data_IF_381695801039
#
_entry.id   IF_381695801039
#
_cell.length_a   1.000
_cell.length_b   1.000
_cell.length_c   1.000
_cell.angle_alpha   90.00
_cell.angle_beta   90.00
_cell.angle_gamma   90.00
#
_symmetry.space_group_name_H-M   'P 1'
#
loop_
_entity.id
_entity.type
_entity.pdbx_description
1 polymer ?
#
# COMPACT_ATOMS: atom_id res chain seq x y z
N UNK A 1 10.07 -2.58 -25.07
CA UNK A 1 10.75 -3.45 -25.60
C UNK A 1 10.62 -4.78 -26.77
N UNK A 2 9.64 -4.13 -27.90
CA UNK A 2 9.85 -6.49 -28.67
C UNK A 2 11.08 -6.80 -28.55
N UNK A 3 10.92 -8.04 -28.56
CA UNK A 3 11.39 -9.24 -28.91
C UNK A 3 12.06 -9.61 -27.52
N UNK A 4 11.57 -9.69 -26.83
CA UNK A 4 11.50 -11.02 -25.37
C UNK A 4 11.05 -12.48 -25.30
N UNK A 5 10.26 -12.98 -26.23
CA UNK A 5 9.45 -13.55 -25.72
C UNK A 5 10.01 -15.00 -25.98
N UNK A 6 11.42 -15.10 -25.67
CA UNK A 6 11.83 -16.68 -25.59
C UNK A 6 12.81 -16.96 -24.31
N UNK A 7 13.62 -16.42 -24.16
CA UNK A 7 14.83 -16.15 -23.03
C UNK A 7 14.80 -15.25 -22.15
N UNK A 8 13.82 -14.13 -21.88
CA UNK A 8 13.66 -13.04 -20.17
C UNK A 8 13.99 -14.24 -18.78
N UNK A 9 15.41 -14.17 -18.21
CA UNK A 9 15.28 -15.00 -17.11
C UNK A 9 14.30 -14.10 -16.14
N UNK A 10 13.87 -15.28 -14.92
CA UNK A 10 12.50 -14.76 -14.07
C UNK A 10 13.41 -13.54 -13.63
N UNK A 11 12.44 -12.30 -13.28
CA UNK A 11 12.76 -11.01 -12.82
C UNK A 11 12.17 -11.64 -11.08
N UNK A 12 13.33 -11.01 -10.02
CA UNK A 12 12.70 -11.10 -8.88
C UNK A 12 11.27 -10.09 -8.43
N UNK A 13 10.54 -10.57 -7.55
CA UNK A 13 9.64 -10.11 -6.66
C UNK A 13 9.69 -8.40 -6.67
N UNK A 14 10.83 -8.05 -6.22
CA UNK A 14 11.33 -6.78 -5.90
C UNK A 14 11.91 -5.97 -7.05
N UNK A 15 12.17 -6.23 -7.61
CA UNK A 15 12.37 -6.10 -9.82
C UNK A 15 11.29 -5.68 -10.02
N UNK A 16 10.60 -6.58 -10.24
CA UNK A 16 8.69 -5.99 -10.51
C UNK A 16 8.10 -5.41 -9.69
N UNK A 17 8.31 -4.90 -8.20
CA UNK A 17 7.99 -3.74 -7.75
C UNK A 17 8.78 -2.63 -8.12
N UNK A 18 10.13 -2.47 -8.43
CA UNK A 18 10.53 -1.30 -9.20
C UNK A 18 9.73 -1.23 -10.59
N UNK A 19 10.09 -2.06 -11.79
CA UNK A 19 9.68 -1.68 -12.59
C UNK A 19 8.04 -0.93 -13.02
N UNK A 20 7.21 -1.70 -11.85
CA UNK A 20 5.52 -1.24 -11.81
C UNK A 20 5.50 0.04 -10.74
N UNK A 21 6.73 0.31 -9.98
CA UNK A 21 6.43 1.85 -9.65
C UNK A 21 7.31 2.83 -11.14
N UNK A 22 7.89 2.68 -11.81
CA UNK A 22 8.30 3.07 -13.19
C UNK A 22 6.93 3.66 -14.19
N UNK A 23 6.07 2.03 -14.46
CA UNK A 23 4.87 2.37 -15.35
C UNK A 23 4.26 2.90 -14.41
N UNK A 24 3.55 2.39 -13.43
CA UNK A 24 2.52 3.36 -12.78
C UNK A 24 3.03 5.43 -12.49
N UNK A 25 4.02 4.88 -11.99
CA UNK A 25 4.48 6.62 -11.42
C UNK A 25 4.64 7.49 -12.70
N UNK A 26 5.20 6.76 -14.55
CA UNK A 26 5.35 7.24 -15.89
C UNK A 26 3.36 7.98 -16.02
N UNK A 27 2.10 6.76 -15.33
CA UNK A 27 0.97 7.11 -16.13
C UNK A 27 0.64 8.02 -15.08
N UNK A 28 0.58 8.12 -13.71
CA UNK A 28 0.18 9.21 -13.15
C UNK A 28 0.78 10.78 -13.07
N UNK A 29 2.11 11.07 -13.40
CA UNK A 29 3.01 11.90 -13.56
C UNK A 29 2.51 12.69 -15.23
N UNK A 30 2.53 11.51 -16.62
CA UNK A 30 1.61 12.31 -17.14
C UNK A 30 0.68 12.91 -17.40
N UNK A 31 -0.42 11.87 -16.87
CA UNK A 31 -1.98 12.73 -16.40
C UNK A 31 -1.55 13.94 -15.52
N UNK A 32 -0.96 14.23 -14.53
CA UNK A 32 -1.11 15.22 -13.67
C UNK A 32 -0.38 16.17 -14.71
N UNK A 33 0.82 16.00 -15.17
CA UNK A 33 0.80 17.26 -16.11
C UNK A 33 0.24 17.81 -17.10
N UNK A 34 -0.58 16.59 -17.78
CA UNK A 34 -1.88 17.19 -18.75
C UNK A 34 -3.16 18.17 -18.19
N UNK A 35 -3.63 17.61 -16.88
CA UNK A 35 -4.37 18.48 -15.65
C UNK A 35 -3.50 19.53 -15.56
N UNK A 36 -2.40 19.77 -14.95
CA UNK A 36 -1.72 20.83 -14.62
C UNK A 36 -1.86 21.95 -15.57
N UNK A 37 -1.55 21.53 -16.78
CA UNK A 37 -1.63 22.66 -18.01
C UNK A 37 -3.26 22.61 -18.18
N UNK A 38 -3.75 22.12 -18.32
CA UNK A 38 -5.15 22.32 -18.35
C UNK A 38 -6.04 23.43 -17.48
N UNK A 39 -5.44 23.39 -16.13
CA UNK A 39 -6.56 24.22 -15.32
C UNK A 39 -5.32 25.02 -14.92
N UNK A 40 -4.56 25.35 -15.19
CA UNK A 40 -3.31 26.35 -14.95
C UNK A 40 -2.09 26.61 -13.90
N UNK A 41 -2.73 25.21 -13.16
CA UNK A 41 -1.60 25.25 -11.93
C UNK A 41 -0.18 24.89 -12.25
N UNK A 42 0.45 26.15 -12.00
CA UNK A 42 1.98 26.19 -11.80
C UNK A 42 2.69 24.97 -10.71
N UNK A 43 2.82 24.02 -11.06
CA UNK A 43 3.66 23.12 -10.01
C UNK A 43 4.28 22.16 -11.10
N UNK A 44 5.18 21.43 -10.74
CA UNK A 44 5.66 19.91 -11.18
C UNK A 44 5.41 18.74 -10.85
N UNK A 45 5.35 17.57 -11.52
CA UNK A 45 5.23 16.41 -10.34
C UNK A 45 6.59 15.58 -10.84
N UNK A 46 6.61 14.86 -10.25
CA UNK A 46 8.05 13.89 -9.97
C UNK A 46 7.20 12.71 -9.02
N UNK A 47 7.48 11.40 -10.00
CA UNK A 47 7.70 9.60 -9.85
C UNK A 47 9.26 9.95 -8.90
N UNK A 48 9.48 8.99 -8.01
CA UNK A 48 10.60 8.34 -6.68
C UNK A 48 10.85 6.96 -6.90
N UNK A 49 11.50 6.26 -7.74
CA UNK A 49 11.97 4.83 -7.20
C UNK A 49 12.25 4.80 -5.72
N UNK A 50 11.63 4.17 -5.10
CA UNK A 50 11.71 4.06 -3.55
C UNK A 50 11.71 2.75 -3.34
N UNK A 51 12.76 2.51 -2.21
CA UNK A 51 13.38 2.08 -1.79
C UNK A 51 12.45 2.00 -0.17
N UNK A 52 12.30 0.26 -0.01
CA UNK A 52 11.90 0.37 1.87
C UNK A 52 12.71 -0.58 2.45
N UNK A 53 12.95 -0.02 3.90
CA UNK A 53 14.24 -0.81 4.24
C UNK A 53 12.85 -1.94 5.45
N UNK A 54 13.31 -3.32 5.43
CA UNK A 54 12.54 -4.19 6.08
C UNK A 54 13.30 -5.21 7.06
N UNK A 55 12.73 -6.04 7.94
CA UNK A 55 13.63 -6.93 8.52
C UNK A 55 13.53 -8.03 7.77
N UNK A 56 14.48 -8.99 7.82
CA UNK A 56 15.00 -9.71 6.99
C UNK A 56 14.94 -11.14 7.91
N UNK A 57 14.59 -11.11 9.16
CA UNK A 57 14.01 -11.93 9.87
C UNK A 57 12.27 -11.58 10.03
N UNK A 58 11.80 -11.12 9.41
CA UNK A 58 10.58 -10.81 9.84
C UNK A 58 9.49 -12.36 9.73
N UNK A 59 8.75 -12.70 10.70
CA UNK A 59 7.97 -13.56 10.80
C UNK A 59 7.68 -14.10 9.20
N UNK A 60 6.71 -12.85 8.61
CA UNK A 60 5.82 -13.29 7.18
C UNK A 60 6.90 -13.73 6.59
N UNK A 61 8.26 -13.74 6.22
CA UNK A 61 9.00 -14.66 5.64
C UNK A 61 8.35 -16.03 5.70
N UNK A 62 8.76 -16.40 6.98
CA UNK A 62 8.34 -18.12 7.17
C UNK A 62 6.87 -18.15 6.79
N UNK A 63 5.71 -16.78 7.16
CA UNK A 63 4.65 -17.50 7.23
C UNK A 63 3.75 -16.22 5.82
N UNK A 64 4.01 -16.50 4.83
CA UNK A 64 3.31 -15.64 3.38
C UNK A 64 2.42 -15.53 3.55
N UNK A 65 1.42 -14.46 3.77
CA UNK A 65 0.41 -14.23 3.63
C UNK A 65 -0.87 -13.12 3.00
N UNK A 66 -0.03 -12.42 2.22
CA UNK A 66 -0.20 -11.47 1.39
C UNK A 66 -0.57 -12.05 0.06
N UNK A 67 -2.31 -11.87 -0.54
CA UNK A 67 -1.91 -12.37 -1.97
C UNK A 67 -2.17 -11.41 -2.97
N UNK A 68 -1.47 -11.67 -3.80
CA UNK A 68 -0.62 -11.07 -5.32
C UNK A 68 -1.25 -11.62 -6.58
N UNK A 69 -1.49 -10.26 -7.56
CA UNK A 69 -1.48 -11.14 -8.86
C UNK A 69 -3.13 -11.67 -9.12
N UNK A 70 -3.45 -12.48 -9.91
CA UNK A 70 -4.83 -12.69 -10.45
C UNK A 70 -5.52 -13.92 -9.55
N UNK A 71 -6.60 -13.63 -9.94
CA UNK A 71 -7.45 -15.47 -9.06
C UNK A 71 -7.33 -16.89 -10.31
N UNK A 72 -6.73 -18.04 -9.50
CA UNK A 72 -6.84 -18.65 -10.19
C UNK A 72 -8.13 -19.61 -9.83
N UNK A 73 -8.27 -20.66 -10.53
CA UNK A 73 -8.88 -21.38 -10.28
C UNK A 73 -8.40 -23.26 -9.38
N UNK A 74 -8.87 -23.81 -8.92
CA UNK A 74 -8.43 -25.00 -8.43
C UNK A 74 -7.56 -25.74 -9.38
N UNK A 75 -7.92 -25.63 -10.59
CA UNK A 75 -6.94 -26.79 -11.85
C UNK A 75 -5.76 -25.86 -12.12
N UNK A 76 -6.33 -24.35 -12.35
CA UNK A 76 -4.98 -23.68 -12.70
C UNK A 76 -3.91 -23.62 -11.72
N UNK A 77 -4.90 -23.66 -10.08
CA UNK A 77 -3.49 -23.58 -9.13
C UNK A 77 -2.58 -24.47 -8.67
N UNK A 78 -3.24 -26.25 -9.22
CA UNK A 78 -2.64 -27.70 -9.11
C UNK A 78 -1.51 -27.51 -10.43
N UNK A 79 -1.60 -26.92 -11.41
CA UNK A 79 -0.76 -26.73 -12.34
C UNK A 79 0.14 -25.78 -12.34
N UNK A 80 -0.06 -24.81 -11.98
CA UNK A 80 1.08 -23.57 -11.56
C UNK A 80 1.39 -23.98 -10.53
N UNK A 81 1.48 -25.01 -9.18
CA UNK A 81 2.55 -25.13 -8.82
C UNK A 81 3.24 -26.41 -8.58
N UNK A 82 2.60 -27.04 -9.70
CA UNK A 82 3.64 -27.98 -10.82
C UNK A 82 4.70 -27.36 -11.48
N UNK A 83 4.24 -26.30 -11.90
CA UNK A 83 5.60 -25.48 -12.48
C UNK A 83 6.17 -24.11 -12.52
N UNK A 84 5.73 -24.26 -10.74
CA UNK A 84 6.55 -22.80 -10.43
C UNK A 84 6.28 -23.44 -8.79
N UNK A 85 6.88 -24.45 -8.55
CA UNK A 85 7.20 -25.14 -7.16
C UNK A 85 7.38 -23.79 -5.76
N UNK A 86 7.53 -23.12 -6.26
CA UNK A 86 8.46 -21.81 -5.30
C UNK A 86 7.32 -21.17 -4.96
N UNK A 87 6.44 -20.85 -5.74
CA UNK A 87 5.31 -20.13 -5.79
C UNK A 87 4.55 -21.45 -4.54
N UNK A 88 4.06 -20.26 -3.79
CA UNK A 88 2.78 -20.06 -2.67
C UNK A 88 1.52 -20.17 -2.97
N UNK A 89 0.76 -21.04 -3.35
CA UNK A 89 -0.68 -20.37 -4.09
C UNK A 89 -1.73 -20.93 -2.37
N UNK A 90 -2.25 -20.22 -2.08
CA UNK A 90 -3.50 -20.39 -1.34
C UNK A 90 -4.71 -20.22 -1.27
N UNK A 91 -6.12 -20.86 -0.90
CA UNK A 91 -7.40 -20.39 -1.16
C UNK A 91 -7.58 -18.99 -0.57
N UNK A 92 -7.72 -17.95 -1.41
CA UNK A 92 -8.67 -16.48 -0.61
C UNK A 92 -9.87 -16.65 -0.20
N UNK A 93 -10.57 -16.95 -1.51
CA UNK A 93 -12.24 -17.12 -1.18
C UNK A 93 -12.42 -18.75 -1.62
N UNK A 94 -14.03 -19.14 -1.31
CA UNK A 94 -14.24 -20.83 -1.59
C UNK A 94 -13.65 -20.90 -3.55
N UNK A 95 -12.93 -21.63 -3.96
CA UNK A 95 -12.82 -22.01 -4.88
C UNK A 95 -12.22 -20.68 -6.30
N UNK A 96 -11.47 -19.91 -4.76
CA UNK A 96 -10.50 -18.67 -5.73
C UNK A 96 -8.97 -18.76 -5.42
N UNK A 97 -8.11 -18.60 -5.67
CA UNK A 97 -6.71 -19.19 -5.19
C UNK A 97 -5.94 -17.89 -5.64
N UNK A 98 -5.36 -17.82 -5.05
CA UNK A 98 -3.69 -16.61 -5.51
C UNK A 98 -2.90 -16.70 -5.08
N UNK A 99 -1.37 -16.63 -5.99
CA UNK A 99 -0.48 -16.52 -5.17
C UNK A 99 -0.06 -15.77 -3.72
N UNK A 100 0.52 -16.53 -2.98
CA UNK A 100 1.12 -15.73 -1.85
C UNK A 100 2.32 -15.06 -1.92
N UNK A 101 2.76 -14.12 -1.25
CA UNK A 101 4.05 -13.52 -0.82
C UNK A 101 3.98 -13.12 0.60
N UNK A 102 5.55 -13.21 1.40
CA UNK A 102 5.74 -12.32 2.34
C UNK A 102 5.78 -10.81 2.14
N UNK A 103 4.72 -10.25 3.24
CA UNK A 103 4.17 -9.03 3.52
C UNK A 103 5.46 -8.06 4.69
N UNK A 104 6.42 -8.30 5.10
CA UNK A 104 7.25 -7.76 6.09
C UNK A 104 6.90 -6.36 6.18
N UNK A 105 7.15 -5.90 7.76
CA UNK A 105 6.94 -4.37 8.46
C UNK A 105 8.00 -3.50 7.64
N UNK A 106 6.91 -2.60 7.08
CA UNK A 106 8.18 -1.00 6.90
C UNK A 106 8.75 -0.64 7.65
N UNK A 107 10.44 -0.29 8.06
CA UNK A 107 10.95 -0.12 8.90
C UNK A 107 11.50 1.47 8.75
N UNK A 108 12.12 1.65 7.21
CA UNK A 108 12.29 2.97 6.91
C UNK A 108 12.47 3.22 5.32
N UNK A 109 11.60 4.88 4.99
CA UNK A 109 12.08 4.45 3.37
C UNK A 109 13.15 5.38 3.52
N UNK A 110 14.15 4.86 2.50
CA UNK A 110 15.57 5.28 2.39
C UNK A 110 15.57 6.48 1.67
N UNK A 111 14.65 6.57 0.34
CA UNK A 111 14.60 8.34 -0.08
C UNK A 111 13.35 8.85 0.66
N UNK A 112 13.22 9.04 1.89
CA UNK A 112 12.57 9.61 2.67
C UNK A 112 12.86 11.32 2.38
N UNK A 113 14.48 11.94 2.57
CA UNK A 113 14.74 13.44 2.86
C UNK A 113 14.74 13.73 0.80
N UNK A 114 14.82 13.02 0.25
CA UNK A 114 14.72 13.61 -0.78
C UNK A 114 12.94 13.55 -1.62
N UNK A 115 12.26 12.80 -0.93
CA UNK A 115 10.75 13.04 -1.10
C UNK A 115 10.19 14.28 -0.34
N UNK A 116 10.70 14.26 1.07
CA UNK A 116 10.48 15.73 2.03
C UNK A 116 11.09 17.02 0.79
N UNK A 117 12.20 16.92 0.19
CA UNK A 117 12.84 17.87 -0.38
C UNK A 117 11.93 18.53 -1.12
N UNK A 118 12.17 17.34 -2.25
CA UNK A 118 10.68 17.77 -3.39
C UNK A 118 9.45 18.50 -2.73
N UNK A 119 8.87 17.56 -1.71
CA UNK A 119 7.77 18.32 -1.41
C UNK A 119 7.68 19.23 -0.76
N UNK A 120 8.32 19.96 0.08
CA UNK A 120 9.09 21.34 0.58
C UNK A 120 9.71 22.02 -0.77
N UNK A 121 9.99 21.80 -2.10
CA UNK A 121 9.95 22.32 -3.24
C UNK A 121 8.38 23.08 -3.97
N UNK A 122 7.24 22.13 -3.48
CA UNK A 122 6.09 22.61 -3.92
C UNK A 122 5.69 21.90 -5.03
N UNK A 123 6.65 20.58 -5.29
CA UNK A 123 6.64 19.63 -6.33
C UNK A 123 5.75 18.29 -6.21
N UNK A 124 4.96 18.12 -6.49
CA UNK A 124 3.84 16.71 -6.24
C UNK A 124 4.78 15.77 -6.30
N UNK A 125 4.90 14.64 -5.53
CA UNK A 125 5.28 13.47 -5.69
C UNK A 125 5.02 12.45 -5.68
N UNK A 126 4.51 11.24 -6.46
CA UNK A 126 4.58 9.99 -6.47
C UNK A 126 5.83 9.18 -5.80
N UNK A 127 5.63 8.53 -4.83
CA UNK A 127 6.54 7.25 -4.16
C UNK A 127 5.93 6.34 -3.71
N UNK A 128 6.55 5.57 -3.16
CA UNK A 128 6.34 4.35 -2.53
C UNK A 128 5.06 3.25 -3.33
N UNK A 129 5.71 3.65 -3.90
CA UNK A 129 4.31 2.63 -5.53
C UNK A 129 4.78 1.14 -5.35
N UNK A 130 3.36 0.68 -5.26
CA UNK A 130 3.13 -1.07 -4.46
C UNK A 130 3.46 -1.13 -3.01
N UNK A 131 3.99 0.02 -2.53
CA UNK A 131 4.30 -0.12 -1.20
C UNK A 131 5.60 0.15 -1.09
N UNK A 132 6.69 0.26 -1.77
CA UNK A 132 7.76 0.60 -1.91
C UNK A 132 8.73 -0.94 -2.54
N UNK A 133 9.80 -0.73 -2.77
CA UNK A 133 10.67 -1.82 -3.41
C UNK A 133 11.38 -2.43 -1.87
N UNK A 134 11.06 -3.80 -1.55
CA UNK A 134 11.53 -4.51 -0.14
C UNK A 134 12.61 -4.77 -0.24
N UNK A 135 13.92 -4.05 0.55
CA UNK A 135 15.18 -4.24 0.73
C UNK A 135 15.61 -4.54 2.18
N UNK A 136 16.57 -4.70 2.58
CA UNK A 136 17.25 -5.65 3.91
C UNK A 136 18.52 -5.39 3.85
N UNK A 137 19.80 -5.11 4.70
CA UNK A 137 21.06 -4.89 5.03
C UNK A 137 21.22 -6.10 5.10
N UNK A 138 22.19 -6.77 4.79
CA UNK A 138 23.61 -7.91 4.58
C UNK A 138 24.58 -7.38 4.76
N UNK A 139 25.09 -7.17 6.12
CA UNK A 139 26.30 -6.35 6.67
C UNK A 139 26.29 -4.86 5.87
N UNK A 140 26.83 -4.79 5.21
CA UNK A 140 27.18 -3.35 4.32
C UNK A 140 26.29 -3.18 2.71
N UNK A 141 25.89 -4.66 2.55
CA UNK A 141 25.31 -4.46 0.85
C UNK A 141 23.55 -4.75 1.48
N UNK A 142 23.34 -3.83 0.70
CA UNK A 142 21.73 -3.18 0.50
C UNK A 142 21.15 -4.36 -0.32
N UNK A 143 20.18 -5.08 0.04
CA UNK A 143 19.84 -6.59 -1.27
C UNK A 143 18.70 -6.41 -1.37
N UNK A 144 17.63 -6.80 -2.29
CA UNK A 144 16.19 -6.84 -2.59
C UNK A 144 16.14 -7.99 -1.67
N UNK A 145 14.99 -7.90 -1.58
CA UNK A 145 13.77 -9.06 -0.72
C UNK A 145 12.91 -9.25 -1.52
N UNK A 146 12.72 -10.92 -1.99
CA UNK A 146 10.97 -11.03 -2.34
C UNK A 146 9.87 -10.93 -1.06
N UNK A 147 9.17 -10.05 -1.51
CA UNK A 147 8.09 -9.51 -0.60
C UNK A 147 7.29 -8.54 -1.39
N UNK A 148 6.17 -7.97 -0.60
CA UNK A 148 5.36 -6.27 -1.24
C UNK A 148 4.93 -5.97 0.49
N UNK A 149 5.42 -5.43 0.51
CA UNK A 149 5.11 -4.52 2.00
C UNK A 149 3.71 -3.74 1.69
N UNK A 150 3.43 -3.66 2.63
CA UNK A 150 1.85 -3.20 2.84
C UNK A 150 2.11 -1.82 2.35
N UNK A 151 0.91 -1.30 1.31
CA UNK A 151 1.05 0.07 0.78
C UNK A 151 0.16 1.24 1.85
N UNK A 152 -0.77 0.80 2.85
CA UNK A 152 -0.92 1.63 3.56
C UNK A 152 -0.09 1.95 5.02
N UNK A 153 0.39 1.08 5.05
CA UNK A 153 1.29 0.92 6.20
C UNK A 153 2.66 1.89 5.77
N UNK A 154 3.11 1.56 4.86
CA UNK A 154 4.33 2.22 3.84
C UNK A 154 4.14 4.02 3.70
N UNK A 155 2.56 3.63 3.08
CA UNK A 155 1.91 5.19 3.19
C UNK A 155 2.06 6.29 4.52
N UNK A 156 1.74 5.68 5.83
CA UNK A 156 1.64 6.16 6.73
C UNK A 156 3.12 6.39 7.54
N UNK A 157 4.02 5.83 7.18
CA UNK A 157 5.18 5.60 7.79
C UNK A 157 5.92 7.27 6.99
N UNK A 158 5.54 6.74 6.16
CA UNK A 158 5.78 8.11 4.55
C UNK A 158 5.18 9.29 5.48
N UNK A 159 4.46 9.57 5.36
CA UNK A 159 3.20 10.36 5.61
C UNK A 159 4.08 11.04 7.27
N UNK A 160 4.24 10.49 7.91
CA UNK A 160 5.06 10.42 9.43
C UNK A 160 6.25 11.26 9.55
N UNK A 161 6.68 10.70 8.56
CA UNK A 161 8.37 11.22 8.52
C UNK A 161 8.46 12.56 7.54
N UNK A 162 7.73 12.53 6.81
CA UNK A 162 7.95 14.00 6.21
C UNK A 162 6.58 15.02 6.84
N UNK A 163 6.08 14.73 8.14
CA UNK A 163 5.52 15.62 9.07
C UNK A 163 3.96 16.45 8.25
N UNK A 164 3.50 15.12 7.63
CA UNK A 164 2.29 15.40 6.67
C UNK A 164 0.52 15.76 7.77
N UNK A 165 -0.07 16.75 7.94
CA UNK A 165 -1.08 17.08 8.65
C UNK A 165 -2.15 15.70 8.53
N UNK A 166 -2.30 15.46 7.15
CA UNK A 166 -3.47 14.50 7.08
C UNK A 166 -2.59 13.10 6.43
N UNK A 167 -3.00 12.14 6.57
CA UNK A 167 -2.91 10.65 5.83
C UNK A 167 -4.59 10.57 4.96
N UNK A 168 -4.69 10.04 3.58
CA UNK A 168 -5.64 9.92 3.05
C UNK A 168 -5.81 8.11 2.50
N UNK A 169 -6.26 7.50 2.88
CA UNK A 169 -6.30 5.93 2.04
C UNK A 169 -7.61 6.08 1.29
N UNK A 170 -7.26 5.48 0.26
CA UNK A 170 -8.06 5.74 -1.29
C UNK A 170 -8.69 4.00 -1.12
N UNK A 171 -9.62 3.61 -1.10
CA UNK A 171 -10.38 2.15 -1.27
C UNK A 171 -11.58 2.24 -1.95
N UNK A 172 -12.21 0.82 -2.10
CA UNK A 172 -13.65 0.53 -2.85
C UNK A 172 -14.89 0.80 -2.08
N UNK A 173 -14.86 1.52 -0.94
CA UNK A 173 -15.71 1.81 0.22
C UNK A 173 -15.66 3.15 0.75
N UNK A 174 -17.05 3.48 0.96
CA UNK A 174 -17.18 5.39 1.35
C UNK A 174 -17.08 5.49 2.31
N UNK A 175 -16.32 4.46 3.13
CA UNK A 175 -16.24 4.00 4.66
C UNK A 175 -15.67 3.09 5.33
N UNK A 176 -15.25 2.96 6.43
CA UNK A 176 -15.19 1.82 6.99
C UNK A 176 -16.18 1.75 7.67
N UNK A 177 -16.68 0.08 8.23
CA UNK A 177 -18.13 -0.13 9.17
C UNK A 177 -17.53 -1.39 9.96
N UNK A 178 -17.84 -1.46 11.47
CA UNK A 178 -18.39 -2.69 12.41
C UNK A 178 -19.02 -3.55 11.59
N UNK A 179 -19.33 -4.48 12.38
CA UNK A 179 -20.48 -5.54 11.71
C UNK A 179 -20.16 -5.32 10.41
N UNK A 180 -19.21 -5.48 9.84
CA UNK A 180 -19.30 -4.89 8.44
C UNK A 180 -20.32 -6.93 7.54
N UNK A 181 -21.40 -6.56 6.73
CA UNK A 181 -22.33 -7.11 6.24
C UNK A 181 -22.89 -8.17 7.05
N UNK A 182 -23.38 -7.87 8.63
CA UNK A 182 -24.37 -8.02 9.19
C UNK A 182 -25.37 -7.03 9.19
N UNK A 183 -26.86 -7.60 9.73
CA UNK A 183 -27.93 -6.65 9.68
C UNK A 183 -27.68 -5.51 10.11
N UNK A 184 -27.02 -5.58 11.61
CA UNK A 184 -26.64 -4.30 12.49
C UNK A 184 -25.04 -3.67 11.76
N UNK A 185 -24.64 -3.39 10.81
CA UNK A 185 -23.50 -3.27 10.28
C UNK A 185 -23.50 -1.49 10.77
N UNK A 186 -22.69 -0.96 11.15
CA UNK A 186 -22.60 0.91 11.47
C UNK A 186 -21.25 1.29 10.49
N UNK A 187 -21.92 2.10 9.87
CA UNK A 187 -20.54 3.05 8.91
C UNK A 187 -20.26 3.82 9.90
N UNK A 188 -18.79 3.85 10.30
CA UNK A 188 -17.83 5.20 11.07
C UNK A 188 -17.94 6.04 10.20
N UNK A 189 -18.32 7.26 11.00
CA UNK A 189 -17.78 8.59 10.83
C UNK A 189 -16.63 8.74 11.14
N UNK A 190 -16.19 9.85 12.39
CA UNK A 190 -15.29 9.97 13.58
C UNK A 190 -14.86 9.47 14.50
N UNK A 191 -13.97 8.93 14.85
CA UNK A 191 -13.32 7.50 15.45
C UNK A 191 -12.43 8.35 16.05
N UNK A 192 -12.15 7.60 17.57
CA UNK A 192 -10.68 8.06 17.98
C UNK A 192 -9.97 7.05 17.80
N UNK A 193 -8.49 7.45 18.05
CA UNK A 193 -7.21 6.27 18.09
C UNK A 193 -7.64 4.84 19.01
N UNK A 194 -8.62 5.62 20.65
CA UNK A 194 -8.64 4.27 21.44
C UNK A 194 -10.25 3.51 21.04
N UNK A 195 -11.13 4.48 19.61
CA UNK A 195 -12.05 3.36 19.20
C UNK A 195 -11.85 2.44 18.06
N UNK A 196 -10.58 3.03 17.52
CA UNK A 196 -9.97 2.09 16.67
C UNK A 196 -9.01 1.23 16.27
N UNK A 197 -8.65 1.19 18.07
CA UNK A 197 -7.94 -0.05 18.19
C UNK A 197 -8.62 -1.12 19.40
N UNK A 198 -9.71 -0.47 20.06
CA UNK A 198 -10.98 -1.69 20.61
C UNK A 198 -11.44 -2.60 19.04
N UNK A 199 -12.03 -1.82 18.28
CA UNK A 199 -12.75 -2.75 17.21
C UNK A 199 -11.48 -3.18 16.31
N UNK A 200 -10.32 -3.02 15.75
CA UNK A 200 -9.24 -3.34 15.31
C UNK A 200 -9.19 -5.16 16.25
N UNK A 201 -9.16 -5.23 17.93
CA UNK A 201 -8.77 -5.81 18.79
C UNK A 201 -10.00 -6.58 18.71
N UNK A 202 -11.37 -6.07 18.30
CA UNK A 202 -12.20 -7.31 18.49
C UNK A 202 -12.45 -7.56 17.34
N UNK A 203 -11.46 -7.45 16.27
CA UNK A 203 -11.51 -8.56 14.96
C UNK A 203 -12.71 -7.98 14.14
N UNK A 204 -13.16 -6.77 14.03
CA UNK A 204 -14.04 -5.85 13.35
C UNK A 204 -13.62 -5.46 11.78
N UNK A 205 -12.32 -5.68 11.68
CA UNK A 205 -11.72 -5.24 10.39
C UNK A 205 -10.79 -6.70 9.80
N UNK A 206 -11.50 -7.23 9.10
CA UNK A 206 -10.23 -8.34 8.11
C UNK A 206 -9.31 -8.11 7.53
N UNK A 207 -8.39 -9.02 8.30
CA UNK A 207 -6.39 -8.67 7.97
C UNK A 207 -6.05 -8.13 6.31
N UNK A 208 -6.86 -9.37 5.58
CA UNK A 208 -6.39 -8.87 4.38
C UNK A 208 -6.63 -7.49 3.16
N UNK A 209 -7.93 -6.64 4.19
CA UNK A 209 -8.43 -5.34 3.42
C UNK A 209 -8.31 -4.31 4.32
N UNK A 210 -9.18 -4.31 5.43
CA UNK A 210 -9.73 -2.90 6.22
C UNK A 210 -8.83 -3.32 7.66
N UNK A 211 -8.26 -3.86 7.70
CA UNK A 211 -7.48 -4.27 9.03
C UNK A 211 -5.87 -3.22 9.08
N UNK A 212 -5.41 -3.07 7.91
CA UNK A 212 -4.31 -2.32 7.85
C UNK A 212 -4.32 -1.00 7.45
N UNK A 213 -5.69 -0.87 6.84
CA UNK A 213 -5.98 0.61 7.06
C UNK A 213 -6.04 1.28 8.01
N UNK A 214 -6.68 0.42 8.73
CA UNK A 214 -7.09 1.18 10.26
C UNK A 214 -5.97 1.33 11.11
N UNK A 215 -4.69 0.16 11.33
CA UNK A 215 -3.77 0.22 11.71
C UNK A 215 -2.89 1.42 11.05
N UNK A 216 -2.65 1.38 9.78
CA UNK A 216 -1.62 2.35 9.18
C UNK A 216 -2.35 3.92 9.96
N UNK A 217 -3.63 4.26 9.85
CA UNK A 217 -4.33 5.35 10.16
C UNK A 217 -4.14 5.99 11.95
N UNK A 218 -4.36 4.55 12.64
CA UNK A 218 -3.85 4.94 13.79
C UNK A 218 -2.18 4.89 14.10
N UNK A 219 -1.28 4.33 13.48
CA UNK A 219 -0.09 4.55 13.19
C UNK A 219 0.47 6.31 13.09
N UNK A 220 -0.29 6.51 11.86
CA UNK A 220 -0.08 7.78 11.73
C UNK A 220 -0.55 8.93 12.42
N UNK A 221 -1.61 8.52 13.05
CA UNK A 221 -1.98 10.04 14.46
C UNK A 221 -0.94 9.43 15.31
N UNK A 222 -0.92 8.39 16.03
CA UNK A 222 0.24 7.99 16.80
C UNK A 222 1.65 9.10 16.75
N UNK A 223 1.69 8.41 15.56
CA UNK A 223 3.47 9.55 15.29
C UNK A 223 3.15 10.80 15.19
N UNK A 224 1.91 11.74 15.30
CA UNK A 224 1.95 13.36 15.67
C UNK A 224 0.93 13.36 14.12
N UNK A 225 0.44 12.67 13.20
CA UNK A 225 0.05 13.29 12.26
C UNK A 225 -1.79 13.52 12.72
N UNK A 226 -2.34 14.41 12.46
CA UNK A 226 -3.52 15.34 12.37
C UNK A 226 -4.97 14.43 12.46
N UNK A 227 -4.90 14.04 11.02
CA UNK A 227 -6.17 12.62 10.87
C UNK A 227 -5.90 11.73 10.05
N UNK A 228 -5.47 10.76 9.97
CA UNK A 228 -6.49 9.42 8.81
C UNK A 228 -7.53 9.68 8.91
N UNK A 229 -7.54 9.39 7.18
CA UNK A 229 -9.38 9.39 6.19
C UNK A 229 -9.14 8.01 5.46
N UNK A 230 -10.07 7.63 5.92
CA UNK A 230 -10.27 6.25 4.61
C UNK A 230 -11.74 6.17 4.23
N UNK A 231 -11.78 6.53 2.22
CA UNK A 231 -12.86 6.61 1.38
C UNK A 231 -12.59 6.14 0.65
N UNK A 232 -13.79 5.92 -0.53
CA UNK A 232 -13.50 6.19 -1.84
C UNK A 232 -13.00 7.51 -2.71
N UNK A 233 -12.97 7.26 -4.22
CA UNK A 233 -12.09 8.04 -5.38
C UNK A 233 -13.21 8.58 -5.42
N UNK A 234 -14.40 8.33 -5.47
CA UNK A 234 -15.81 9.10 -5.66
C UNK A 234 -16.13 10.45 -4.41
N UNK A 235 -15.61 10.05 -3.51
CA UNK A 235 -15.56 10.95 -2.17
C UNK A 235 -14.68 11.49 -1.88
N UNK A 236 -13.36 11.24 -2.14
CA UNK A 236 -12.13 11.93 -1.47
C UNK A 236 -12.06 13.59 -1.08
N UNK A 237 -12.73 14.12 -2.39
CA UNK A 237 -12.79 15.42 -2.57
C UNK A 237 -13.96 16.10 -1.08
N UNK A 238 -15.13 15.38 -0.61
CA UNK A 238 -16.11 15.75 0.00
C UNK A 238 -15.47 14.83 1.61
N UNK A 239 -14.65 13.75 1.35
CA UNK A 239 -14.21 13.82 3.12
C UNK A 239 -12.96 14.27 3.34
N UNK A 240 -12.21 14.99 2.53
CA UNK A 240 -10.95 15.88 2.90
C UNK A 240 -12.22 17.23 4.00
N UNK A 241 -12.89 17.74 3.33
CA UNK A 241 -13.67 18.86 3.71
C UNK A 241 -14.56 18.06 4.63
N UNK A 242 -14.67 17.33 5.68
CA UNK A 242 -15.27 16.39 6.88
C UNK A 242 -16.59 15.80 6.58
N UNK A 243 -17.01 16.06 5.25
CA UNK A 243 -18.30 15.55 4.73
C UNK A 243 -18.19 13.99 4.05
N UNK A 244 -18.64 12.90 5.23
CA UNK A 244 -18.53 11.44 4.75
C UNK A 244 -17.28 11.07 5.13
N UNK A 245 -16.45 9.81 4.70
CA UNK A 245 -15.27 8.79 5.16
C UNK A 245 -15.32 8.44 6.54
N UNK A 246 -14.51 7.90 6.83
CA UNK A 246 -13.87 7.41 8.56
C UNK A 246 -12.95 8.10 8.03
N UNK A 247 -12.63 8.85 9.67
CA UNK A 247 -11.81 9.91 10.14
C UNK A 247 -11.38 9.61 11.78
N UNK A 248 -9.81 8.75 11.66
CA UNK A 248 -9.07 8.73 13.04
C UNK A 248 -8.44 9.80 13.03
N UNK A 249 -8.75 10.08 14.36
CA UNK A 249 -8.35 11.57 15.02
C UNK A 249 -7.62 11.33 16.33
N UNK A 250 -7.04 11.73 16.74
CA UNK A 250 -6.01 11.65 18.29
C UNK A 250 -6.84 11.10 19.58
#
# INVERSE_FOLDING_TARGET
>A
MEEGERRVPRLPLDTCVSDSQGGMGYMIQRLACEIFRREGIQRSVATVITQVLVNSGDPDFAHPTKPIGEFYTHQQAVQLQQERPHWLIQEIEPGRFRRVVPSPHPIAILEQEAIAGLVKAGVVVVACGGGGIPVAWQGEHLIGVEGVVDKDLASSLLASNIGAHKLIIVTSVKQAAIRFRKPDQQWLGRITIGQAREYLAAGEFPAGSMGPKIEAGIQFVVRGGGECIITSSEHVASAVDSNGGTHIVP
#
